data_IF_861563438750
#
_entry.id   IF_861563438750
#
_cell.length_a   1.000
_cell.length_b   1.000
_cell.length_c   1.000
_cell.angle_alpha   90.00
_cell.angle_beta   90.00
_cell.angle_gamma   90.00
#
_symmetry.space_group_name_H-M   'P 1'
#
loop_
_entity.id
_entity.type
_entity.pdbx_description
1 polymer ?
#
# COMPACT_ATOMS: atom_id res chain seq x y z
N UNK A 1 -3.20 -0.27 8.64
CA UNK A 1 -4.25 -1.56 8.53
C UNK A 1 -4.83 -1.32 10.31
N UNK A 2 -6.21 -1.04 10.06
CA UNK A 2 -6.93 -0.34 11.20
C UNK A 2 -8.17 -1.30 12.25
N UNK A 3 -9.17 -0.73 13.14
CA UNK A 3 -10.78 -0.57 12.77
C UNK A 3 -11.24 0.64 13.75
N UNK A 4 -12.77 0.48 14.47
CA UNK A 4 -13.30 2.18 14.08
C UNK A 4 -14.24 2.13 15.27
N UNK A 5 -15.08 3.91 15.31
CA UNK A 5 -16.63 4.11 15.65
C UNK A 5 -17.18 5.33 14.67
N UNK A 6 -18.14 5.64 14.25
CA UNK A 6 -18.83 6.99 13.42
C UNK A 6 -18.82 7.86 13.85
N UNK A 7 -19.01 9.55 13.60
CA UNK A 7 -19.71 10.26 13.24
C UNK A 7 -20.00 10.88 11.79
N UNK A 8 -21.00 11.70 11.30
CA UNK A 8 -21.31 12.13 9.83
C UNK A 8 -21.03 13.28 9.50
N UNK A 9 -20.47 13.24 8.02
CA UNK A 9 -21.06 14.62 7.08
C UNK A 9 -19.93 15.41 6.34
N UNK A 10 -18.91 14.97 5.74
CA UNK A 10 -18.72 16.00 4.25
C UNK A 10 -18.06 14.23 3.47
N UNK A 11 -18.60 14.31 2.33
CA UNK A 11 -17.78 13.45 1.18
C UNK A 11 -16.37 14.07 0.10
N UNK A 12 -15.60 13.13 0.53
CA UNK A 12 -14.01 13.70 -0.32
C UNK A 12 -13.35 14.27 1.20
N UNK A 13 -13.12 13.24 2.17
CA UNK A 13 -11.81 13.06 2.41
C UNK A 13 -10.90 12.19 2.18
N UNK A 14 -10.29 12.64 1.45
CA UNK A 14 -8.99 11.89 1.18
C UNK A 14 -8.02 12.21 2.43
N UNK A 15 -7.98 10.97 3.00
CA UNK A 15 -7.18 10.77 4.08
C UNK A 15 -5.98 10.24 3.67
N UNK A 16 -4.92 11.63 3.96
CA UNK A 16 -3.67 11.13 4.09
C UNK A 16 -2.58 9.72 4.67
N UNK A 17 -2.09 8.92 3.35
CA UNK A 17 -1.72 8.03 3.51
C UNK A 17 -1.36 7.81 4.76
N UNK A 18 -0.66 8.45 5.48
CA UNK A 18 0.14 8.36 6.81
C UNK A 18 -0.63 8.32 7.90
N UNK A 19 -1.59 8.45 7.79
CA UNK A 19 -3.16 8.58 8.84
C UNK A 19 -3.37 7.17 8.94
N UNK A 20 -3.22 6.20 7.94
CA UNK A 20 -3.65 4.66 7.50
C UNK A 20 -2.51 3.95 8.68
N UNK A 21 -1.06 4.48 7.99
CA UNK A 21 -0.14 3.46 8.56
C UNK A 21 0.32 3.89 9.77
N UNK A 22 -0.18 5.13 10.49
CA UNK A 22 -0.03 5.79 11.95
C UNK A 22 -0.83 3.92 12.31
N UNK A 23 -2.24 4.29 12.02
CA UNK A 23 -3.40 3.60 12.97
C UNK A 23 -2.47 1.72 13.01
N UNK A 24 -1.79 1.32 12.30
CA UNK A 24 -1.39 0.20 11.80
C UNK A 24 -0.33 -0.02 12.94
N UNK A 25 0.22 0.69 12.97
CA UNK A 25 1.68 1.10 13.52
C UNK A 25 1.00 0.91 15.47
N UNK A 26 0.30 1.91 15.73
CA UNK A 26 0.02 1.23 17.13
C UNK A 26 -0.60 0.08 17.11
N UNK A 27 -1.48 -0.36 16.49
CA UNK A 27 -2.27 -1.58 16.50
C UNK A 27 -1.07 -2.63 16.60
N UNK A 28 -0.36 -2.85 15.85
CA UNK A 28 1.00 -3.81 15.97
C UNK A 28 1.83 -3.22 17.42
N UNK A 29 1.98 -2.38 17.50
CA UNK A 29 2.34 -2.20 18.83
C UNK A 29 1.97 -2.32 19.91
N UNK A 30 0.64 -1.95 19.91
CA UNK A 30 0.14 -2.26 21.19
C UNK A 30 -0.57 -4.07 21.42
N UNK A 31 -0.02 -4.46 20.57
CA UNK A 31 -0.55 -6.07 20.51
C UNK A 31 1.09 -6.64 20.70
N UNK A 32 2.03 -6.29 20.96
CA UNK A 32 3.36 -6.16 21.01
C UNK A 32 3.73 -7.22 19.94
N UNK A 33 3.64 -6.67 18.65
CA UNK A 33 4.86 -7.12 17.86
C UNK A 33 5.45 -6.27 17.75
N UNK A 34 6.73 -6.47 17.23
CA UNK A 34 8.22 -5.90 17.18
C UNK A 34 8.31 -6.23 15.26
N UNK A 35 7.87 -5.14 14.80
CA UNK A 35 7.88 -4.57 13.60
C UNK A 35 9.19 -2.91 13.24
N UNK A 36 9.45 -3.14 11.83
CA UNK A 36 9.99 -1.83 11.28
C UNK A 36 9.27 -1.84 10.34
N UNK A 37 8.82 -0.37 10.12
CA UNK A 37 8.23 -0.28 8.68
C UNK A 37 9.64 0.47 7.63
N UNK A 38 9.36 0.04 6.83
CA UNK A 38 10.68 0.30 5.84
C UNK A 38 10.28 1.56 4.31
N UNK A 39 11.26 1.96 4.36
CA UNK A 39 10.68 3.03 2.83
C UNK A 39 11.60 4.55 2.85
N UNK A 40 11.06 4.74 1.34
CA UNK A 40 12.67 5.63 1.25
C UNK A 40 11.64 7.24 1.38
N UNK A 41 10.52 7.29 1.80
CA UNK A 41 9.64 8.42 2.17
C UNK A 41 9.39 8.26 4.16
N UNK A 42 9.43 9.31 4.48
CA UNK A 42 8.78 9.36 6.17
C UNK A 42 7.85 10.47 6.21
N UNK A 43 6.97 10.14 7.23
CA UNK A 43 5.58 11.10 7.80
C UNK A 43 5.15 10.89 8.97
N UNK A 44 4.76 11.47 9.96
CA UNK A 44 4.14 11.39 11.10
C UNK A 44 5.12 11.58 12.12
N UNK A 45 6.36 12.58 11.98
CA UNK A 45 7.03 12.72 12.96
C UNK A 45 6.67 13.19 14.34
N UNK A 46 5.69 14.43 14.16
CA UNK A 46 4.98 15.14 15.32
C UNK A 46 3.69 14.13 15.91
N UNK A 47 3.48 12.71 15.69
CA UNK A 47 2.50 11.91 16.24
C UNK A 47 2.98 11.67 17.59
N UNK A 48 1.70 11.63 18.86
CA UNK A 48 2.00 11.10 20.11
C UNK A 48 1.02 10.43 20.24
N UNK A 49 1.27 8.70 20.92
CA UNK A 49 2.76 8.30 20.73
C UNK A 49 3.27 8.52 19.81
N UNK A 50 4.82 8.62 20.01
CA UNK A 50 5.22 8.48 18.45
C UNK A 50 5.20 7.08 18.10
N UNK A 51 5.76 7.07 16.39
CA UNK A 51 5.22 5.73 15.40
C UNK A 51 6.78 5.84 14.68
N UNK A 52 6.99 4.34 14.19
CA UNK A 52 7.80 4.39 12.76
C UNK A 52 7.35 5.25 11.50
N UNK A 53 7.82 6.08 11.40
CA UNK A 53 7.23 7.21 10.14
C UNK A 53 7.68 6.98 8.57
N UNK A 54 8.48 5.36 8.47
CA UNK A 54 9.10 5.04 7.08
C UNK A 54 7.53 4.48 6.54
N UNK A 55 7.53 4.83 5.18
CA UNK A 55 6.72 4.17 3.98
C UNK A 55 7.33 4.39 2.89
N UNK A 56 6.28 3.65 1.69
CA UNK A 56 6.78 3.24 0.29
C UNK A 56 5.59 4.18 -0.31
N UNK A 57 4.65 5.01 0.38
CA UNK A 57 3.54 5.87 0.03
C UNK A 57 3.38 6.88 -0.93
N UNK A 58 3.35 6.76 -2.54
CA UNK A 58 3.66 7.62 -3.46
C UNK A 58 1.76 8.38 -3.39
N UNK A 59 2.18 9.51 -3.05
CA UNK A 59 0.29 10.59 -3.86
C UNK A 59 0.45 10.24 -5.17
N UNK A 60 -0.65 10.21 -6.08
CA UNK A 60 -0.94 9.89 -6.70
C UNK A 60 -0.06 8.80 -8.04
N UNK A 61 0.40 7.98 -7.13
CA UNK A 61 1.08 6.42 -8.02
C UNK A 61 0.42 5.92 -8.51
N UNK A 62 -0.04 5.80 -9.44
CA UNK A 62 -0.53 3.77 -9.93
C UNK A 62 -0.08 2.86 -10.18
N UNK A 63 -0.74 1.69 -10.58
CA UNK A 63 0.39 0.35 -10.46
C UNK A 63 2.11 0.71 -12.06
N UNK A 64 1.15 1.23 -12.90
CA UNK A 64 2.54 2.12 -13.86
C UNK A 64 3.61 2.23 -13.04
N UNK A 65 3.31 3.16 -12.39
CA UNK A 65 4.51 3.68 -11.65
C UNK A 65 5.78 2.74 -10.77
N UNK A 66 4.73 2.04 -10.17
CA UNK A 66 5.33 0.66 -9.47
C UNK A 66 5.93 -0.06 -10.09
N UNK A 67 5.20 -0.71 -11.43
CA UNK A 67 5.78 -1.76 -12.42
C UNK A 67 6.74 -1.60 -12.79
N UNK A 68 7.13 -0.23 -13.20
CA UNK A 68 8.70 0.46 -13.11
C UNK A 68 9.72 0.48 -12.50
N UNK A 69 9.42 0.17 -11.32
CA UNK A 69 9.97 1.19 -9.91
C UNK A 69 10.41 0.34 -8.69
N UNK A 70 9.42 -1.18 -8.28
CA UNK A 70 9.14 -1.69 -7.65
C UNK A 70 10.32 -2.11 -7.22
N UNK A 71 11.50 -3.16 -7.89
CA UNK A 71 12.78 -3.97 -7.91
C UNK A 71 13.25 -3.12 -7.26
N UNK A 72 13.35 -2.15 -7.29
CA UNK A 72 14.45 -0.82 -6.65
C UNK A 72 14.50 -0.44 -5.52
N UNK A 73 12.74 -0.36 -5.22
CA UNK A 73 12.05 0.19 -3.74
C UNK A 73 12.96 -1.25 -2.89
N UNK A 74 12.82 -2.16 -3.38
CA UNK A 74 12.56 -3.76 -3.00
C UNK A 74 14.04 -3.96 -2.55
N UNK A 75 15.29 -3.74 -3.37
CA UNK A 75 16.70 -4.21 -3.24
C UNK A 75 17.17 -2.75 -2.21
N UNK A 76 16.51 -1.46 -1.96
CA UNK A 76 16.70 -0.19 -1.25
C UNK A 76 16.09 -0.44 0.73
N UNK A 77 15.16 -1.27 0.27
CA UNK A 77 14.40 -0.97 1.87
C UNK A 77 14.57 -2.98 2.41
N UNK A 78 14.35 -3.55 1.76
CA UNK A 78 15.17 -5.38 1.45
C UNK A 78 13.19 -5.80 2.65
N UNK A 79 12.10 -5.54 2.35
CA UNK A 79 10.75 -5.56 3.20
C UNK A 79 10.81 -7.99 3.19
N UNK A 80 10.00 -7.70 4.44
CA UNK A 80 9.98 -9.23 4.35
C UNK A 80 8.13 -9.28 4.41
N UNK A 81 7.55 -8.50 4.14
CA UNK A 81 6.19 -7.75 4.22
C UNK A 81 5.81 -6.79 3.33
N UNK A 82 4.75 -6.70 2.17
CA UNK A 82 4.73 -5.75 1.44
C UNK A 82 2.88 -5.78 1.86
N UNK A 83 2.70 -4.56 2.03
CA UNK A 83 0.80 -3.82 2.52
C UNK A 83 0.74 -3.05 1.12
N UNK A 84 -0.23 -3.71 0.12
CA UNK A 84 -0.04 -3.12 -0.99
C UNK A 84 -1.88 -2.66 -1.56
N UNK A 85 -1.69 -1.11 -1.70
CA UNK A 85 -3.07 -0.66 -1.80
C UNK A 85 -2.89 0.38 -2.90
N UNK A 86 -2.77 -0.53 -3.90
CA UNK A 86 -2.31 0.31 -5.53
C UNK A 86 -3.75 -0.10 -6.47
N UNK A 87 -4.34 1.27 -7.21
CA UNK A 87 -4.91 1.18 -8.25
C UNK A 87 -6.24 1.71 -8.43
N UNK A 88 -5.93 2.92 -7.06
CA UNK A 88 -7.23 4.07 -7.01
C UNK A 88 -6.81 4.99 -8.38
N UNK A 89 -5.99 5.29 -8.96
CA UNK A 89 -4.94 6.49 -9.34
C UNK A 89 -4.80 5.32 -11.15
N UNK A 90 -5.46 4.22 -11.40
CA UNK A 90 -5.23 4.10 -12.24
C UNK A 90 -6.45 4.13 -13.51
N UNK A 91 -6.32 4.08 -14.34
CA UNK A 91 -7.22 4.97 -15.19
C UNK A 91 -8.03 4.16 -16.88
N UNK A 92 -7.31 2.40 -16.79
CA UNK A 92 -7.93 1.48 -17.36
C UNK A 92 -7.55 0.08 -16.79
N UNK A 93 -8.47 -0.97 -16.23
CA UNK A 93 -8.74 -1.50 -15.70
C UNK A 93 -7.75 -3.04 -16.35
N UNK A 94 -7.76 -2.93 -17.47
CA UNK A 94 -6.86 -4.09 -18.09
C UNK A 94 -5.24 -3.84 -17.90
N UNK A 95 -4.78 -2.21 -18.67
CA UNK A 95 -3.84 -1.84 -18.19
C UNK A 95 -3.52 -1.65 -16.91
N UNK A 96 -3.89 -1.73 -15.57
CA UNK A 96 -3.67 -1.88 -14.09
C UNK A 96 -3.47 -3.22 -14.15
N UNK A 97 -4.79 -4.62 -14.37
CA UNK A 97 -4.26 -5.81 -14.38
C UNK A 97 -2.74 -5.91 -14.86
N UNK A 98 -2.42 -5.90 -16.10
CA UNK A 98 -0.90 -6.03 -16.85
C UNK A 98 -0.12 -5.62 -15.72
N UNK A 99 -0.11 -4.16 -15.06
CA UNK A 99 0.93 -3.81 -14.54
C UNK A 99 0.99 -4.82 -12.78
N UNK A 100 -0.19 -4.82 -12.49
CA UNK A 100 0.15 -5.77 -11.21
C UNK A 100 0.89 -7.45 -11.43
N UNK A 101 0.66 -7.89 -12.83
CA UNK A 101 1.48 -8.82 -13.30
C UNK A 101 2.69 -8.43 -12.98
N UNK A 102 3.37 -7.18 -13.82
CA UNK A 102 4.67 -6.54 -13.98
C UNK A 102 5.13 -6.81 -12.56
N UNK A 103 4.46 -6.18 -11.51
CA UNK A 103 4.93 -5.62 -10.29
C UNK A 103 5.06 -6.71 -9.19
N UNK A 104 4.21 -8.18 -9.16
CA UNK A 104 4.53 -9.50 -9.21
C UNK A 104 5.81 -10.19 -9.37
N UNK A 105 6.10 -10.17 -10.56
CA UNK A 105 6.73 -10.69 -11.71
C UNK A 105 8.33 -9.79 -11.02
N UNK A 106 8.61 -8.81 -10.84
CA UNK A 106 9.33 -8.02 -10.31
C UNK A 106 9.75 -8.44 -8.47
N UNK A 107 8.63 -8.57 -7.68
CA UNK A 107 8.98 -8.96 -6.45
C UNK A 107 9.44 -10.75 -6.75
N UNK A 108 8.56 -11.33 -7.62
CA UNK A 108 9.54 -12.44 -7.36
C UNK A 108 10.90 -13.37 -8.17
N UNK A 109 11.21 -12.07 -9.36
CA UNK A 109 12.51 -11.60 -9.61
C UNK A 109 13.63 -11.52 -8.56
N UNK A 110 13.20 -10.03 -7.89
CA UNK A 110 14.19 -9.85 -6.10
C UNK A 110 13.89 -10.92 -5.48
N UNK A 111 13.05 -11.84 -5.18
CA UNK A 111 13.14 -13.10 -4.51
C UNK A 111 14.15 -14.19 -4.71
N UNK A 112 14.04 -14.41 -5.91
CA UNK A 112 15.09 -15.25 -6.60
C UNK A 112 16.47 -14.72 -6.71
N UNK A 113 17.10 -13.24 -7.34
CA UNK A 113 18.04 -12.57 -6.95
C UNK A 113 18.89 -12.74 -5.20
N UNK A 114 17.93 -12.53 -4.61
CA UNK A 114 18.70 -12.06 -2.81
C UNK A 114 18.18 -13.34 -2.39
N UNK A 115 17.97 -14.59 -2.96
CA UNK A 115 17.67 -15.76 -2.20
C UNK A 115 16.33 -15.98 -0.96
N UNK A 116 15.59 -14.86 -1.18
CA UNK A 116 14.44 -14.45 0.20
C UNK A 116 13.00 -14.48 -0.42
N UNK A 117 12.20 -14.47 0.46
CA UNK A 117 10.66 -14.29 0.51
C UNK A 117 10.09 -13.32 0.98
N UNK A 118 9.02 -12.52 0.55
CA UNK A 118 8.73 -11.38 0.66
C UNK A 118 6.75 -11.96 0.71
N UNK A 119 6.45 -11.95 1.70
CA UNK A 119 4.78 -11.57 1.96
C UNK A 119 3.91 -10.27 1.20
N UNK A 120 3.49 -10.86 0.34
CA UNK A 120 2.56 -9.74 -0.38
C UNK A 120 0.87 -10.15 0.18
N UNK A 121 0.23 -8.87 0.88
CA UNK A 121 -0.87 -8.64 1.41
C UNK A 121 -1.56 -7.43 0.49
N UNK A 122 -1.95 -7.99 -0.63
CA UNK A 122 -3.34 -6.95 -1.21
C UNK A 122 -4.46 -6.42 -0.72
N UNK A 123 -4.43 -5.31 -0.63
CA UNK A 123 -5.94 -4.64 -0.26
C UNK A 123 -6.90 -4.68 -1.17
N UNK A 124 -8.11 -4.74 -1.24
CA UNK A 124 -8.98 -4.59 -2.30
C UNK A 124 -8.75 -2.46 -2.14
N UNK A 125 -9.43 -1.89 -3.62
CA UNK A 125 -9.62 -0.77 -3.40
C UNK A 125 -10.88 -0.25 -2.62
N UNK A 126 -11.06 0.35 -2.11
CA UNK A 126 -12.16 1.64 -1.29
C UNK A 126 -12.41 2.34 -2.36
N UNK A 127 -14.12 1.88 -2.60
CA UNK A 127 -14.45 2.32 -4.02
C UNK A 127 -14.64 4.14 -3.74
N UNK A 128 -14.99 5.20 -4.84
CA UNK A 128 -14.67 6.44 -4.28
C UNK A 128 -15.84 6.81 -4.03
N UNK A 129 -16.75 7.95 -3.55
CA UNK A 129 -17.83 8.09 -3.35
C UNK A 129 -18.71 8.02 -4.41
N UNK A 130 -18.54 8.36 -5.42
CA UNK A 130 -19.03 7.51 -6.56
C UNK A 130 -18.91 6.34 -7.06
N UNK A 131 -19.07 5.04 -7.35
CA UNK A 131 -18.70 3.84 -7.47
C UNK A 131 -18.14 3.66 -9.01
N UNK A 132 -16.98 3.46 -9.53
CA UNK A 132 -16.28 3.84 -10.88
C UNK A 132 -16.39 2.16 -11.39
N UNK A 133 -16.77 1.87 -12.51
CA UNK A 133 -16.56 0.93 -12.93
C UNK A 133 -15.35 -0.30 -13.37
N UNK A 134 -14.44 0.69 -13.31
CA UNK A 134 -13.12 0.58 -13.30
C UNK A 134 -12.24 -0.06 -11.78
N UNK A 135 -12.95 0.32 -11.16
CA UNK A 135 -12.92 0.18 -10.02
C UNK A 135 -13.21 -1.26 -9.04
N UNK A 136 -14.45 -1.09 -9.35
CA UNK A 136 -15.29 -3.05 -9.49
C UNK A 136 -14.47 -3.60 -10.21
N UNK A 137 -14.15 -3.42 -11.50
CA UNK A 137 -13.76 -4.61 -12.23
C UNK A 137 -12.28 -4.99 -11.84
N UNK A 138 -11.78 -4.12 -11.16
CA UNK A 138 -10.46 -4.06 -10.89
C UNK A 138 -10.17 -5.07 -9.03
N UNK A 139 -11.53 -4.35 -8.52
CA UNK A 139 -11.62 -5.31 -7.20
C UNK A 139 -12.18 -7.01 -7.73
N UNK A 140 -12.96 -7.30 -9.04
CA UNK A 140 -12.94 -8.45 -9.00
C UNK A 140 -12.24 -9.42 -10.07
N UNK A 141 -10.98 -8.97 -10.58
CA UNK A 141 -9.69 -9.50 -10.61
C UNK A 141 -8.95 -10.29 -9.17
N UNK A 142 -9.39 -9.28 -7.85
CA UNK A 142 -8.12 -10.19 -6.71
C UNK A 142 -8.95 -10.99 -6.27
N UNK A 143 -10.11 -11.72 -6.55
CA UNK A 143 -10.51 -13.13 -5.78
C UNK A 143 -10.67 -14.41 -7.09
#
# INVERSE_FOLDING_TARGET
>A
MLRYHRRPGRFARQHPAWQLQAVLWYKLDSANYNVDFVGSREAGHNLIPAMDVDHEAHKSAGATFFASSIYNHLVASSPNIILMHLGTYDTHASTSAAQFTTIFNEIDRYEADFNTSVRVLVATILNRSVPHANTSAFNANLT
#
